data_IF_610577794740
#
_entry.id   IF_610577794740
#
_cell.length_a   1.000
_cell.length_b   1.000
_cell.length_c   1.000
_cell.angle_alpha   90.00
_cell.angle_beta   90.00
_cell.angle_gamma   90.00
#
_symmetry.space_group_name_H-M   'P 1'
#
loop_
_entity.id
_entity.type
_entity.pdbx_description
1 polymer ?
#
# COMPACT_ATOMS: atom_id res chain seq x y z
N UNK A 1 -74.88 -20.17 23.00
CA UNK A 1 -74.42 -18.69 22.37
C UNK A 1 -73.37 -18.23 21.49
N UNK A 2 -73.34 -18.87 20.64
CA UNK A 2 -72.80 -17.92 19.65
C UNK A 2 -72.21 -16.57 19.49
N UNK A 3 -71.15 -17.51 18.93
CA UNK A 3 -70.41 -16.92 17.90
C UNK A 3 -70.68 -15.34 16.95
N UNK A 4 -71.29 -14.76 18.01
CA UNK A 4 -72.07 -13.41 17.44
C UNK A 4 -71.87 -12.15 17.52
N UNK A 5 -70.42 -11.85 18.32
CA UNK A 5 -69.80 -10.53 19.30
C UNK A 5 -68.33 -10.69 18.21
N UNK A 6 -68.50 -11.38 17.24
CA UNK A 6 -67.35 -11.42 15.94
C UNK A 6 -67.47 -10.77 14.54
N UNK A 7 -68.53 -10.09 14.51
CA UNK A 7 -68.84 -9.76 13.64
C UNK A 7 -69.59 -8.51 13.46
N UNK A 8 -69.48 -7.45 14.27
CA UNK A 8 -69.71 -6.29 14.27
C UNK A 8 -68.16 -5.03 14.81
N UNK A 9 -68.16 -4.18 13.77
CA UNK A 9 -67.01 -2.99 14.08
C UNK A 9 -65.69 -3.29 13.65
N UNK A 10 -65.99 -4.01 12.41
CA UNK A 10 -64.87 -3.18 11.48
C UNK A 10 -65.50 -2.15 11.03
N UNK A 11 -65.11 -0.91 11.52
CA UNK A 11 -65.44 0.36 10.63
C UNK A 11 -65.44 1.49 11.89
N UNK A 12 -63.53 2.17 12.25
CA UNK A 12 -63.48 3.55 13.24
C UNK A 12 -62.34 4.19 12.82
N UNK A 13 -61.61 5.28 11.84
CA UNK A 13 -60.94 5.71 11.93
C UNK A 13 -59.76 5.73 12.45
N UNK A 14 -58.16 5.71 11.54
CA UNK A 14 -58.20 6.31 10.49
C UNK A 14 -57.24 7.29 11.29
N UNK A 15 -56.11 7.48 11.04
CA UNK A 15 -55.49 8.48 11.13
C UNK A 15 -54.46 8.81 12.54
N UNK A 16 -53.16 7.96 12.46
CA UNK A 16 -52.14 9.12 13.19
C UNK A 16 -50.77 8.99 12.36
N UNK A 17 -50.25 9.48 11.70
CA UNK A 17 -48.72 10.33 10.93
C UNK A 17 -47.96 10.53 12.51
N UNK A 18 -46.69 10.79 12.34
CA UNK A 18 -46.24 10.77 13.23
C UNK A 18 -45.12 10.00 14.03
N UNK A 19 -43.82 9.46 14.78
CA UNK A 19 -42.84 10.14 14.19
C UNK A 19 -41.66 8.75 13.87
N UNK A 20 -40.86 8.45 12.98
CA UNK A 20 -39.62 7.96 13.42
C UNK A 20 -38.34 8.41 14.29
N UNK A 21 -37.58 7.41 15.39
CA UNK A 21 -36.52 7.48 14.88
C UNK A 21 -36.04 6.16 15.28
N UNK A 22 -35.67 5.79 14.23
CA UNK A 22 -34.93 3.84 14.03
C UNK A 22 -33.93 4.91 13.42
N UNK A 23 -32.28 5.31 14.36
CA UNK A 23 -31.15 5.32 14.04
C UNK A 23 -30.81 4.08 12.88
N UNK A 24 -30.76 3.79 11.77
CA UNK A 24 -30.09 3.31 11.07
C UNK A 24 -28.51 3.69 11.13
N UNK A 25 -27.55 2.63 11.84
CA UNK A 25 -26.12 3.29 11.38
C UNK A 25 -26.10 2.94 9.83
N UNK A 26 -25.09 4.06 9.28
CA UNK A 26 -25.08 3.75 8.02
C UNK A 26 -23.63 2.97 7.83
N UNK A 27 -22.92 1.64 7.64
CA UNK A 27 -21.72 1.27 7.49
C UNK A 27 -22.10 2.27 5.98
N UNK A 28 -20.53 2.88 5.56
CA UNK A 28 -20.16 3.40 4.21
C UNK A 28 -19.90 2.82 3.40
N UNK A 29 -21.00 2.52 2.11
CA UNK A 29 -21.02 2.02 1.11
C UNK A 29 -19.96 2.28 0.17
N UNK A 30 -19.05 1.66 0.17
CA UNK A 30 -17.83 2.10 -0.75
C UNK A 30 -18.33 1.91 -2.32
N UNK A 31 -18.81 3.04 -2.72
CA UNK A 31 -19.25 3.07 -4.16
C UNK A 31 -17.60 3.18 -4.84
N UNK A 32 -17.94 2.12 -5.38
CA UNK A 32 -16.38 1.97 -6.56
C UNK A 32 -16.17 2.60 -7.47
N UNK A 33 -17.36 3.76 -7.41
CA UNK A 33 -16.82 5.26 -8.69
C UNK A 33 -15.86 6.09 -8.07
N UNK A 34 -15.40 5.67 -6.62
CA UNK A 34 -14.61 6.53 -5.97
C UNK A 34 -13.15 6.41 -5.97
N UNK A 35 -12.98 5.07 -6.73
CA UNK A 35 -11.59 4.61 -6.80
C UNK A 35 -11.16 5.09 -8.34
N UNK A 36 -11.77 5.49 -9.06
CA UNK A 36 -11.77 5.82 -10.66
C UNK A 36 -11.08 7.44 -10.25
N UNK A 37 -11.51 8.61 -9.75
CA UNK A 37 -11.61 9.65 -9.34
C UNK A 37 -9.63 10.10 -8.85
N UNK A 38 -9.22 9.04 -7.77
CA UNK A 38 -8.03 9.55 -7.26
C UNK A 38 -7.00 8.85 -7.72
N UNK A 39 -7.15 8.42 -9.25
CA UNK A 39 -6.08 7.52 -9.78
C UNK A 39 -5.69 8.63 -11.28
N UNK A 40 -6.80 9.30 -11.24
CA UNK A 40 -6.14 10.84 -12.67
C UNK A 40 -6.11 12.14 -11.82
N UNK A 41 -5.85 12.54 -11.16
CA UNK A 41 -5.85 13.65 -10.38
C UNK A 41 -4.27 13.76 -9.96
N UNK A 42 -3.21 14.39 -10.87
CA UNK A 42 -1.90 14.66 -10.24
C UNK A 42 -1.91 15.43 -9.28
N UNK A 43 -1.31 15.49 -8.16
CA UNK A 43 -1.00 16.20 -7.02
C UNK A 43 -0.01 16.95 -7.03
N UNK A 44 0.15 17.56 -6.29
CA UNK A 44 1.81 18.49 -7.04
C UNK A 44 2.18 19.67 -5.47
N UNK A 45 3.31 18.87 -4.96
CA UNK A 45 3.81 19.07 -3.63
C UNK A 45 4.91 19.98 -3.51
N UNK A 46 5.08 20.52 -2.94
CA UNK A 46 6.56 21.15 -2.48
C UNK A 46 7.29 20.45 -1.45
N UNK A 47 8.72 19.62 -1.05
CA UNK A 47 8.89 19.00 -0.24
C UNK A 47 9.30 20.60 1.05
N UNK A 48 9.25 20.16 2.41
CA UNK A 48 9.17 20.81 3.29
C UNK A 48 10.46 20.11 3.93
N UNK A 49 10.44 18.83 4.23
CA UNK A 49 11.33 17.76 5.43
C UNK A 49 11.30 16.43 4.38
N UNK A 50 12.53 15.79 4.52
CA UNK A 50 12.72 14.45 3.87
C UNK A 50 13.45 13.54 5.05
N UNK A 51 12.53 12.64 5.54
CA UNK A 51 13.35 11.60 6.50
C UNK A 51 13.55 10.28 5.07
N UNK A 52 14.75 9.87 5.50
CA UNK A 52 15.09 8.72 5.06
C UNK A 52 15.06 7.66 6.13
N UNK A 53 14.27 6.15 5.69
CA UNK A 53 13.59 4.97 6.67
C UNK A 53 13.66 3.61 5.68
N UNK A 54 14.35 2.73 6.65
CA UNK A 54 14.63 1.80 5.59
C UNK A 54 13.97 0.99 3.95
N UNK A 55 12.14 1.63 4.23
CA UNK A 55 11.14 1.14 2.77
C UNK A 55 11.08 2.11 2.51
N UNK A 56 10.94 3.33 3.19
CA UNK A 56 10.39 4.69 2.47
C UNK A 56 11.19 5.62 3.21
N UNK A 57 10.94 6.80 2.23
CA UNK A 57 11.01 8.40 2.40
C UNK A 57 10.00 8.64 2.48
N UNK A 58 10.41 9.49 3.82
CA UNK A 58 8.51 9.71 4.52
C UNK A 58 9.25 11.65 4.28
N UNK A 59 7.69 12.18 3.81
CA UNK A 59 8.03 13.85 3.42
C UNK A 59 7.23 14.31 3.77
N UNK A 60 7.60 15.31 4.28
CA UNK A 60 6.72 16.47 4.67
C UNK A 60 6.51 17.52 3.60
N UNK A 61 5.24 17.76 3.14
CA UNK A 61 5.17 18.33 2.14
C UNK A 61 3.98 19.28 2.16
N UNK A 62 4.01 20.49 1.54
CA UNK A 62 3.18 21.58 1.52
C UNK A 62 2.15 21.44 -0.33
N UNK A 63 1.46 21.28 0.09
CA UNK A 63 0.40 21.52 -1.44
C UNK A 63 -0.98 22.70 -1.01
N UNK A 64 -0.65 23.53 -2.09
CA UNK A 64 -1.52 24.73 -1.81
C UNK A 64 -1.56 25.01 -0.10
N UNK A 65 -0.65 25.32 0.44
CA UNK A 65 -0.86 25.93 1.34
C UNK A 65 -1.20 24.99 2.85
N UNK A 66 -1.56 23.76 2.25
CA UNK A 66 -1.72 22.99 3.02
C UNK A 66 -0.54 21.77 3.40
N UNK A 67 -0.51 21.52 4.78
CA UNK A 67 1.03 20.57 5.27
C UNK A 67 0.34 19.54 5.00
N UNK A 68 1.30 18.76 5.01
CA UNK A 68 0.55 16.90 5.29
C UNK A 68 2.45 16.56 5.12
N UNK A 69 2.04 14.71 5.86
CA UNK A 69 3.27 14.11 5.32
C UNK A 69 2.53 12.85 4.56
N UNK A 70 3.66 12.61 3.44
CA UNK A 70 3.52 11.68 2.94
C UNK A 70 4.43 9.97 2.97
N UNK A 71 4.29 8.78 2.69
CA UNK A 71 5.33 8.14 2.59
C UNK A 71 5.08 7.48 1.11
N UNK A 72 6.49 8.06 0.55
CA UNK A 72 6.97 7.28 -0.41
C UNK A 72 7.87 6.11 -0.59
N UNK A 73 7.59 5.38 -2.04
CA UNK A 73 8.78 4.02 -2.22
C UNK A 73 10.15 5.09 -1.73
N UNK A 74 11.04 4.30 -1.31
CA UNK A 74 12.29 4.89 -0.87
C UNK A 74 13.31 6.06 -2.07
N UNK A 75 13.33 6.77 -1.95
CA UNK A 75 13.47 7.71 -3.29
C UNK A 75 14.74 9.37 -2.55
N UNK A 76 15.41 10.09 -3.33
CA UNK A 76 16.00 10.97 -3.05
C UNK A 76 14.94 12.22 -3.28
N UNK A 77 15.10 13.28 -2.32
CA UNK A 77 13.72 14.08 -2.34
C UNK A 77 14.61 15.31 -1.96
N UNK A 78 14.69 16.33 -2.68
CA UNK A 78 15.35 17.25 -2.47
C UNK A 78 13.98 18.47 -1.45
N UNK A 79 14.83 19.31 -0.21
CA UNK A 79 14.26 20.33 0.13
C UNK A 79 14.41 21.57 -0.39
N UNK A 80 12.57 21.92 -0.19
CA UNK A 80 12.28 23.03 -1.39
C UNK A 80 11.66 22.22 -2.85
N UNK A 81 12.15 21.42 -2.89
CA UNK A 81 11.76 20.85 -4.44
C UNK A 81 10.66 20.63 -4.79
N UNK A 82 9.86 20.19 -5.99
CA UNK A 82 8.63 20.03 -6.53
C UNK A 82 8.64 18.65 -7.32
N UNK A 83 7.07 17.84 -6.07
CA UNK A 83 6.98 16.56 -6.65
C UNK A 83 5.90 16.06 -7.06
N UNK A 84 5.75 15.28 -7.95
CA UNK A 84 3.73 15.13 -8.23
C UNK A 84 3.86 13.52 -8.22
N UNK A 85 2.30 13.55 -8.08
CA UNK A 85 2.13 12.07 -7.35
C UNK A 85 0.78 11.99 -7.80
N UNK A 86 0.51 10.19 -8.10
CA UNK A 86 -1.19 10.17 -8.69
C UNK A 86 -1.60 9.40 -6.82
N UNK A 87 -2.88 9.85 -6.71
CA UNK A 87 -3.72 8.49 -5.81
C UNK A 87 -3.08 8.32 -4.70
N UNK A 88 -3.36 7.65 -3.85
CA UNK A 88 -2.77 7.64 -2.17
C UNK A 88 -3.54 7.02 -1.60
N UNK A 89 -3.03 6.18 -0.73
CA UNK A 89 -3.82 5.66 1.00
C UNK A 89 -3.47 6.00 2.00
N UNK A 90 -4.94 7.04 2.43
CA UNK A 90 -4.67 7.78 4.24
C UNK A 90 -4.65 7.05 5.10
N UNK A 91 -3.96 7.06 5.39
CA UNK A 91 -3.65 6.21 7.34
C UNK A 91 -4.29 7.02 8.14
N UNK A 92 -4.53 6.80 9.06
CA UNK A 92 -4.69 7.15 10.13
C UNK A 92 -3.50 6.56 11.58
N UNK A 93 -3.07 7.69 12.68
CA UNK A 93 -2.83 6.97 13.57
C UNK A 93 -1.58 6.05 13.49
N UNK A 94 -0.90 6.74 12.34
CA UNK A 94 0.22 5.47 11.87
C UNK A 94 1.45 5.48 12.42
N UNK A 95 2.04 3.91 13.31
CA UNK A 95 2.99 4.30 14.37
C UNK A 95 4.09 3.85 12.77
N UNK A 96 5.66 4.34 13.10
CA UNK A 96 6.59 4.41 11.99
C UNK A 96 7.27 3.84 13.10
N UNK A 97 8.20 2.60 13.09
CA UNK A 97 8.76 1.89 14.49
C UNK A 97 9.98 1.97 13.87
N UNK A 98 10.79 2.51 12.48
CA UNK A 98 11.58 2.96 12.12
C UNK A 98 12.45 4.11 12.57
N UNK A 99 11.21 5.29 12.37
CA UNK A 99 11.34 6.78 13.18
C UNK A 99 10.88 6.45 14.47
N UNK A 100 10.68 5.88 15.21
CA UNK A 100 9.72 5.44 16.72
C UNK A 100 9.13 6.75 16.89
N UNK A 101 8.42 7.29 15.64
CA UNK A 101 6.99 7.98 15.41
C UNK A 101 5.60 7.68 14.98
N UNK A 102 4.68 8.15 15.82
CA UNK A 102 4.11 8.42 15.59
C UNK A 102 3.13 9.50 14.74
N UNK A 103 2.30 9.30 13.34
CA UNK A 103 1.59 9.91 12.59
C UNK A 103 0.09 10.16 13.26
N UNK A 104 -0.57 11.04 13.14
CA UNK A 104 -1.92 11.39 13.17
C UNK A 104 -2.25 11.07 12.23
N UNK A 105 -1.75 11.32 11.11
CA UNK A 105 -2.71 11.49 9.69
C UNK A 105 -0.58 11.15 8.31
N UNK A 106 -0.97 10.48 8.29
CA UNK A 106 -0.05 10.02 6.90
C UNK A 106 -0.79 9.13 5.14
N UNK A 107 -0.05 10.14 4.20
CA UNK A 107 -0.43 9.46 3.30
C UNK A 107 0.87 8.81 2.15
N UNK A 108 -0.28 7.56 2.35
CA UNK A 108 0.57 6.32 1.10
C UNK A 108 0.45 6.45 -0.10
N UNK A 109 1.68 6.85 -0.95
CA UNK A 109 1.97 6.99 -2.31
C UNK A 109 2.70 5.93 -3.10
N UNK A 110 2.37 5.77 -4.12
CA UNK A 110 2.68 4.15 -4.95
C UNK A 110 3.84 4.95 -5.33
N UNK A 111 3.87 6.25 -6.39
CA UNK A 111 4.55 7.19 -7.36
C UNK A 111 4.91 8.15 -7.14
N UNK A 112 5.57 8.55 -7.06
CA UNK A 112 6.13 10.30 -6.71
C UNK A 112 7.53 10.42 -8.15
N UNK A 113 6.99 11.62 -8.84
CA UNK A 113 7.61 12.06 -10.14
C UNK A 113 8.40 13.34 -9.46
N UNK A 114 9.21 14.03 -10.55
CA UNK A 114 10.01 14.94 -10.45
C UNK A 114 9.24 16.15 -11.59
N UNK A 115 9.03 15.10 -12.13
CA UNK A 115 7.93 15.75 -13.47
C UNK A 115 6.73 15.04 -13.62
N UNK A 116 5.55 16.46 -13.95
CA UNK A 116 4.17 16.08 -14.09
C UNK A 116 3.32 15.22 -14.77
N UNK A 117 4.61 15.02 -16.49
CA UNK A 117 4.11 14.47 -17.34
C UNK A 117 4.19 12.15 -16.47
N UNK A 118 4.61 12.02 -15.36
CA UNK A 118 4.82 10.63 -14.89
C UNK A 118 6.22 10.44 -15.49
N UNK A 119 7.18 11.10 -16.12
CA UNK A 119 8.49 10.91 -17.26
C UNK A 119 9.32 10.22 -15.55
N UNK A 120 10.04 9.82 -15.60
CA UNK A 120 11.23 8.97 -14.75
C UNK A 120 12.03 10.01 -15.19
N UNK A 121 12.39 11.39 -14.74
CA UNK A 121 13.72 11.66 -15.14
C UNK A 121 14.74 11.07 -13.37
N UNK A 122 15.71 10.22 -14.01
CA UNK A 122 16.15 9.60 -13.29
C UNK A 122 17.23 11.02 -13.12
N UNK A 123 17.26 11.62 -11.85
CA UNK A 123 18.34 12.02 -10.89
C UNK A 123 19.71 11.72 -11.72
N UNK A 124 20.39 11.89 -12.13
CA UNK A 124 22.35 11.68 -11.34
C UNK A 124 22.23 11.92 -10.19
N UNK A 125 22.34 10.94 -9.53
CA UNK A 125 22.82 10.64 -7.89
C UNK A 125 21.14 9.81 -7.44
N UNK A 126 20.34 9.17 -7.86
CA UNK A 126 19.29 8.44 -7.30
C UNK A 126 20.06 7.05 -7.05
N UNK A 127 20.90 6.50 -6.07
CA UNK A 127 21.05 5.69 -5.40
C UNK A 127 19.93 5.09 -4.76
N UNK A 128 18.20 4.88 -5.71
CA UNK A 128 17.80 4.32 -4.97
C UNK A 128 18.23 3.41 -4.35
N UNK A 129 17.92 2.81 -3.44
CA UNK A 129 18.02 1.44 -2.71
C UNK A 129 17.51 0.62 -3.80
N UNK A 130 17.52 0.48 -5.06
CA UNK A 130 17.30 -0.84 -5.43
C UNK A 130 17.77 -1.81 -4.11
N UNK A 131 16.77 -3.07 -4.06
CA UNK A 131 17.26 -3.88 -3.44
C UNK A 131 18.17 -4.45 -4.48
N UNK A 132 19.94 -3.82 -4.38
CA UNK A 132 20.59 -4.41 -5.09
C UNK A 132 20.74 -5.41 -4.66
N UNK A 133 21.25 -6.76 -6.14
CA UNK A 133 21.56 -7.84 -5.79
C UNK A 133 23.26 -7.75 -5.15
N UNK A 134 22.89 -8.08 -3.82
CA UNK A 134 24.08 -8.01 -3.23
C UNK A 134 25.05 -8.97 -3.39
N UNK A 135 26.40 -8.86 -3.65
CA UNK A 135 27.30 -9.87 -3.82
C UNK A 135 27.20 -11.14 -2.64
N UNK A 136 25.94 -11.79 -3.35
CA UNK A 136 25.65 -12.79 -2.18
C UNK A 136 26.30 -14.19 -3.03
N UNK A 137 27.68 -14.56 -2.66
CA UNK A 137 27.94 -16.22 -3.11
C UNK A 137 27.55 -16.82 -2.22
N UNK A 138 25.92 -17.68 -2.27
CA UNK A 138 25.43 -18.86 -1.84
C UNK A 138 25.61 -19.60 -2.68
N UNK A 139 25.75 -20.87 -2.37
CA UNK A 139 25.78 -22.58 -3.21
C UNK A 139 24.69 -23.12 -2.87
N UNK A 140 24.13 -22.98 -4.08
CA UNK A 140 23.12 -24.19 -4.19
C UNK A 140 22.39 -24.99 -2.91
N UNK A 141 21.58 -25.05 -2.45
CA UNK A 141 20.98 -26.39 -1.83
C UNK A 141 20.72 -27.64 -2.46
N UNK A 142 21.87 -28.80 -2.05
CA UNK A 142 21.77 -29.91 -2.38
C UNK A 142 20.27 -30.31 -2.47
N UNK A 143 20.34 -30.57 -3.50
CA UNK A 143 19.02 -31.10 -4.82
C UNK A 143 17.91 -29.53 -4.87
N UNK A 144 19.02 -28.61 -4.73
CA UNK A 144 17.78 -27.55 -4.63
C UNK A 144 17.70 -26.79 -5.69
N UNK A 145 17.13 -25.67 -6.03
CA UNK A 145 17.24 -24.83 -6.93
C UNK A 145 17.73 -23.61 -6.81
N UNK A 146 18.25 -22.84 -7.97
CA UNK A 146 18.76 -20.68 -8.12
C UNK A 146 17.36 -20.42 -7.81
N UNK A 147 17.20 -18.90 -7.07
CA UNK A 147 16.34 -17.47 -7.32
C UNK A 147 16.26 -18.01 -8.76
N UNK A 148 17.38 -17.47 -9.68
CA UNK A 148 16.69 -17.17 -11.35
C UNK A 148 16.13 -18.51 -11.77
N UNK A 149 16.46 -20.02 -11.55
CA UNK A 149 15.98 -21.13 -12.17
C UNK A 149 14.45 -21.28 -12.07
N UNK A 150 14.00 -20.76 -10.17
CA UNK A 150 12.81 -20.73 -9.76
C UNK A 150 11.91 -19.77 -10.90
N UNK A 151 12.74 -18.28 -10.81
CA UNK A 151 12.15 -17.55 -11.66
C UNK A 151 11.69 -17.81 -12.94
N UNK A 152 12.64 -19.23 -13.97
CA UNK A 152 12.68 -19.30 -14.92
C UNK A 152 11.77 -20.54 -15.01
N UNK A 153 11.74 -20.75 -13.85
CA UNK A 153 10.53 -22.45 -14.19
C UNK A 153 9.42 -22.37 -13.54
N UNK A 154 8.68 -20.67 -13.22
CA UNK A 154 7.25 -20.79 -12.52
C UNK A 154 6.32 -21.99 -12.73
N UNK A 155 6.08 -21.70 -13.89
CA UNK A 155 4.89 -22.63 -14.56
C UNK A 155 5.23 -23.97 -14.48
N UNK A 156 6.61 -24.65 -15.04
CA UNK A 156 6.76 -25.82 -14.37
C UNK A 156 6.72 -26.66 -12.75
N UNK A 157 7.04 -25.55 -11.48
CA UNK A 157 6.97 -25.64 -10.32
C UNK A 157 5.82 -25.45 -9.33
N UNK A 158 4.27 -24.99 -10.61
CA UNK A 158 3.02 -24.68 -9.71
C UNK A 158 2.69 -25.91 -9.13
N UNK A 159 2.46 -26.10 -7.50
CA UNK A 159 2.17 -26.71 -7.06
C UNK A 159 3.24 -27.75 -6.34
N UNK A 160 4.94 -27.65 -6.55
CA UNK A 160 5.44 -28.51 -6.49
C UNK A 160 6.24 -28.10 -5.29
N UNK A 161 7.18 -29.15 -4.46
CA UNK A 161 7.92 -28.15 -3.07
C UNK A 161 9.44 -28.33 -3.67
N UNK A 162 9.71 -26.94 -3.47
CA UNK A 162 11.36 -26.80 -4.27
C UNK A 162 11.74 -26.17 -2.93
N UNK A 163 13.40 -26.17 -3.04
CA UNK A 163 13.80 -25.88 -1.86
C UNK A 163 15.09 -25.07 -2.72
N UNK A 164 15.60 -23.87 -2.19
CA UNK A 164 15.95 -22.64 -2.49
C UNK A 164 16.88 -22.45 -0.81
N UNK A 165 18.14 -22.09 -1.70
CA UNK A 165 19.28 -21.48 -0.23
C UNK A 165 19.41 -20.04 -0.67
N UNK A 166 19.29 -18.90 0.59
CA UNK A 166 19.76 -17.54 -0.07
C UNK A 166 20.34 -16.93 1.64
N UNK A 167 20.98 -16.42 1.40
CA UNK A 167 21.06 -15.06 2.22
C UNK A 167 19.15 -13.91 2.64
N UNK A 168 19.51 -13.73 3.89
CA UNK A 168 18.08 -13.32 4.00
C UNK A 168 18.50 -11.27 3.81
N UNK A 169 18.14 -11.07 2.73
CA UNK A 169 18.59 -9.46 2.20
C UNK A 169 17.61 -8.28 3.46
N UNK A 170 17.05 -9.14 3.62
CA UNK A 170 15.41 -7.41 4.44
C UNK A 170 14.81 -8.98 4.58
N UNK A 171 13.72 -8.03 5.86
CA UNK A 171 12.94 -8.86 7.20
C UNK A 171 11.93 -7.58 7.59
N UNK A 172 10.53 -8.18 7.29
CA UNK A 172 9.33 -7.40 7.53
C UNK A 172 8.53 -7.54 8.44
N UNK A 173 8.50 -8.38 9.87
CA UNK A 173 7.47 -8.68 10.41
C UNK A 173 6.35 -8.00 10.77
N UNK A 174 5.04 -8.28 10.96
CA UNK A 174 4.13 -8.26 11.63
C UNK A 174 3.01 -7.30 10.30
N UNK A 175 3.51 -7.69 9.16
CA UNK A 175 2.60 -7.13 8.09
C UNK A 175 1.29 -8.26 7.45
N UNK A 176 0.30 -7.89 8.13
CA UNK A 176 -1.05 -8.29 7.84
C UNK A 176 -0.89 -9.69 8.59
N UNK A 177 -0.17 -9.81 9.57
CA UNK A 177 -0.51 -11.28 10.69
C UNK A 177 0.79 -12.16 10.04
N UNK A 178 1.40 -11.67 8.61
CA UNK A 178 2.56 -12.05 8.41
C UNK A 178 3.68 -11.29 8.42
N UNK A 179 5.24 -12.61 8.51
CA UNK A 179 6.28 -12.08 8.36
C UNK A 179 6.74 -11.91 6.99
N UNK A 180 7.48 -11.32 5.88
CA UNK A 180 7.59 -10.87 4.82
C UNK A 180 9.15 -11.07 5.00
N UNK A 181 9.90 -11.65 3.99
CA UNK A 181 11.24 -11.74 4.12
C UNK A 181 11.74 -11.52 2.48
N UNK A 182 12.64 -11.34 2.90
CA UNK A 182 13.51 -10.90 1.33
C UNK A 182 14.63 -11.78 0.58
N UNK A 183 14.91 -12.86 0.15
CA UNK A 183 15.81 -13.98 0.30
C UNK A 183 16.96 -13.56 -1.25
N UNK A 184 18.03 -13.35 -1.32
CA UNK A 184 18.70 -13.67 -2.81
C UNK A 184 19.82 -14.71 -2.57
N UNK A 185 20.21 -15.92 -3.49
CA UNK A 185 21.28 -16.23 -3.71
C UNK A 185 22.58 -16.42 -4.32
N UNK A 186 22.51 -14.89 -5.10
CA UNK A 186 23.40 -14.62 -6.10
C UNK A 186 23.34 -14.92 -7.33
N UNK A 187 22.12 -15.64 -7.59
CA UNK A 187 21.80 -15.27 -9.29
C UNK A 187 20.78 -14.76 -9.52
N UNK A 188 20.38 -14.60 -10.71
CA UNK A 188 19.58 -13.30 -11.59
C UNK A 188 20.21 -11.95 -11.66
N UNK A 189 19.44 -11.43 -12.35
CA UNK A 189 19.97 -9.78 -12.40
C UNK A 189 18.72 -9.04 -12.01
N UNK A 190 19.05 -8.14 -11.81
CA UNK A 190 18.22 -6.68 -11.37
C UNK A 190 17.46 -6.44 -12.62
N UNK A 191 18.08 -6.01 -13.26
CA UNK A 191 16.65 -5.60 -14.96
C UNK A 191 16.28 -6.54 -14.96
N UNK A 192 16.07 -7.84 -15.01
CA UNK A 192 14.85 -9.02 -15.19
C UNK A 192 13.76 -9.18 -13.57
N UNK A 193 13.97 -8.21 -12.62
CA UNK A 193 13.18 -8.87 -11.31
C UNK A 193 13.61 -10.03 -11.07
N UNK A 194 15.03 -11.05 -11.01
CA UNK A 194 14.59 -12.44 -11.17
C UNK A 194 15.91 -13.28 -10.02
N UNK A 195 15.97 -11.93 -9.10
CA UNK A 195 17.38 -12.09 -8.23
C UNK A 195 16.37 -12.08 -6.73
N UNK A 196 15.88 -12.01 -6.33
CA UNK A 196 14.93 -11.77 -5.34
C UNK A 196 13.83 -12.75 -4.90
N UNK A 197 13.51 -13.40 -4.17
CA UNK A 197 12.41 -13.74 -3.12
C UNK A 197 11.81 -13.69 -2.09
N UNK A 198 10.20 -12.86 -2.28
CA UNK A 198 9.40 -12.96 -1.16
C UNK A 198 8.38 -13.70 -0.43
#
# INVERSE_FOLDING_TARGET
MRYLKILFLLLAAAVTFAACENKKEEQPEINQNQMQASKSESHQIKVLETVDASNYTYLRVDENGKEYWIAAPQMTAQVGGTLYYRGGMEMLNFESKSLNRTFAKILFVDKVSSSADGGVVEAPGARGVQVGKEDVKVEAAKGGITVAELYAKKDQLEGKLVKVRGKVTKFNPDIMSKNWVHIQDGSGEPANNNFDIM
#
